data_IF_917230400600
#
_entry.id   IF_917230400600
#
_cell.length_a   1.000
_cell.length_b   1.000
_cell.length_c   1.000
_cell.angle_alpha   90.00
_cell.angle_beta   90.00
_cell.angle_gamma   90.00
#
_symmetry.space_group_name_H-M   'P 1'
#
loop_
_entity.id
_entity.type
_entity.pdbx_description
1 polymer ?
#
# COMPACT_ATOMS: atom_id res chain seq x y z
N UNK A 1 7.02 -15.51 -35.67
CA UNK A 1 6.16 -15.66 -34.10
C UNK A 1 4.94 -14.40 -34.28
N UNK A 2 4.49 -14.85 -33.58
CA UNK A 2 2.88 -14.40 -33.64
C UNK A 2 3.40 -13.09 -32.51
N UNK A 3 2.58 -11.58 -32.56
CA UNK A 3 2.85 -10.57 -32.17
C UNK A 3 1.94 -10.12 -31.38
N UNK A 4 2.09 -9.64 -30.65
CA UNK A 4 1.08 -9.01 -28.90
C UNK A 4 1.11 -7.88 -28.66
N UNK A 5 -0.05 -7.25 -28.36
CA UNK A 5 -0.15 -6.01 -27.67
C UNK A 5 -0.36 -6.61 -26.69
N UNK A 6 0.22 -5.99 -25.46
CA UNK A 6 -0.62 -6.14 -24.02
C UNK A 6 -1.38 -4.74 -23.74
N UNK A 7 -2.28 -5.15 -23.02
CA UNK A 7 -3.42 -4.08 -22.85
C UNK A 7 -3.43 -4.43 -21.24
N UNK A 8 -3.15 -2.79 -20.61
CA UNK A 8 -3.49 -2.95 -18.62
C UNK A 8 -5.11 -2.44 -18.53
N UNK A 9 -6.00 -2.94 -18.04
CA UNK A 9 -7.42 -3.04 -17.77
C UNK A 9 -7.17 -1.61 -16.25
N UNK A 10 -6.77 -0.72 -16.51
CA UNK A 10 -6.97 0.13 -15.39
C UNK A 10 -8.64 0.94 -15.19
N UNK A 11 -9.30 1.02 -15.99
CA UNK A 11 -10.81 1.61 -15.91
C UNK A 11 -11.78 0.65 -15.16
N UNK A 12 -11.85 1.06 -13.40
CA UNK A 12 -12.70 0.90 -12.49
C UNK A 12 -13.09 1.47 -11.86
N UNK A 13 -14.57 1.78 -10.72
CA UNK A 13 -14.88 2.82 -10.46
C UNK A 13 -14.35 2.99 -8.48
N UNK A 14 -13.79 2.05 -8.52
CA UNK A 14 -12.70 1.91 -7.67
C UNK A 14 -13.35 2.33 -6.42
N UNK A 15 -14.96 2.00 -5.81
CA UNK A 15 -15.86 2.46 -4.42
C UNK A 15 -14.90 1.63 -3.53
N UNK A 16 -14.17 0.43 -3.68
CA UNK A 16 -13.64 -0.15 -2.25
C UNK A 16 -11.71 0.64 -1.64
N UNK A 17 -11.30 1.35 -2.39
CA UNK A 17 -10.13 2.27 -2.35
C UNK A 17 -10.28 3.97 -1.74
N UNK A 18 -11.48 3.63 -1.19
CA UNK A 18 -12.03 5.46 -1.09
C UNK A 18 -12.02 6.38 -2.32
N UNK A 19 -12.42 5.55 -3.32
CA UNK A 19 -12.44 6.40 -4.45
C UNK A 19 -10.64 6.37 -5.71
N UNK A 20 -9.94 6.12 -4.57
CA UNK A 20 -8.39 6.06 -5.38
C UNK A 20 -8.44 5.40 -6.20
N UNK A 21 -7.85 5.37 -7.66
CA UNK A 21 -7.50 4.70 -8.83
C UNK A 21 -7.00 3.40 -8.23
N UNK A 22 -7.23 2.47 -8.50
CA UNK A 22 -6.44 1.04 -8.19
C UNK A 22 -5.30 0.66 -8.75
N UNK A 23 -5.09 1.13 -10.07
CA UNK A 23 -3.96 1.12 -10.38
C UNK A 23 -2.53 2.15 -9.85
N UNK A 24 -2.75 3.11 -9.38
CA UNK A 24 -2.20 3.95 -8.89
C UNK A 24 -1.46 3.81 -7.23
N UNK A 25 -2.87 2.78 -6.67
CA UNK A 25 -2.39 2.48 -5.64
C UNK A 25 -0.89 1.96 -5.39
N UNK A 26 0.17 2.04 -3.81
CA UNK A 26 1.39 1.74 -4.27
C UNK A 26 1.60 0.54 -3.25
N UNK A 27 2.06 -0.41 -3.79
CA UNK A 27 2.16 -1.79 -3.36
C UNK A 27 4.20 -2.02 -3.78
N UNK A 28 4.73 -1.96 -2.31
CA UNK A 28 5.96 -2.09 -2.41
C UNK A 28 6.67 -0.44 -2.90
N UNK A 29 6.06 0.36 -2.76
CA UNK A 29 6.61 2.10 -3.10
C UNK A 29 5.70 1.97 -4.84
N UNK A 30 5.54 0.67 -5.31
CA UNK A 30 5.67 0.89 -6.90
C UNK A 30 3.71 1.11 -7.30
N UNK A 31 3.31 1.87 -7.83
CA UNK A 31 1.80 1.77 -8.10
C UNK A 31 1.68 -0.09 -8.76
N UNK A 32 0.70 -0.28 -8.48
CA UNK A 32 -0.09 -1.97 -8.80
C UNK A 32 -0.08 -2.01 -10.53
N UNK A 33 -0.29 -0.90 -10.98
CA UNK A 33 -0.24 -1.22 -13.01
C UNK A 33 1.39 -1.38 -13.11
N UNK A 34 2.06 -0.98 -12.72
CA UNK A 34 3.88 -1.29 -12.53
C UNK A 34 4.05 -2.90 -12.48
N UNK A 35 3.35 -3.49 -11.40
CA UNK A 35 3.67 -4.50 -10.90
C UNK A 35 3.21 -5.59 -12.23
N UNK A 36 2.27 -5.52 -12.55
CA UNK A 36 1.07 -5.72 -14.25
C UNK A 36 2.22 -5.45 -15.61
N UNK A 37 2.64 -4.29 -15.50
CA UNK A 37 3.65 -3.96 -16.62
C UNK A 37 4.67 -5.27 -16.57
N UNK A 38 5.72 -4.95 -15.45
CA UNK A 38 6.99 -5.91 -15.34
C UNK A 38 6.72 -7.07 -15.43
N UNK A 39 5.39 -7.87 -15.15
CA UNK A 39 4.98 -8.98 -15.25
C UNK A 39 4.90 -9.59 -17.04
N UNK A 40 4.20 -8.42 -17.78
CA UNK A 40 3.31 -8.30 -18.99
C UNK A 40 4.61 -8.01 -19.82
N UNK A 41 5.14 -7.01 -20.30
CA UNK A 41 6.74 -6.97 -20.84
C UNK A 41 7.00 -7.96 -21.63
N UNK A 42 8.05 -8.98 -20.94
CA UNK A 42 8.25 -9.97 -21.78
C UNK A 42 8.04 -10.87 -22.52
N UNK A 43 6.65 -10.43 -22.39
CA UNK A 43 5.21 -11.67 -23.33
C UNK A 43 3.70 -11.01 -24.44
N UNK A 44 4.89 -9.50 -24.48
CA UNK A 44 3.97 -9.09 -25.41
C UNK A 44 5.00 -8.10 -26.17
N UNK A 45 4.53 -7.66 -27.14
CA UNK A 45 5.67 -6.59 -28.42
C UNK A 45 5.38 -5.33 -28.09
N UNK A 46 4.03 -4.90 -27.67
CA UNK A 46 3.78 -3.26 -26.97
C UNK A 46 3.04 -3.72 -25.83
N UNK A 47 3.38 -2.82 -25.04
CA UNK A 47 2.47 -2.44 -24.16
C UNK A 47 1.38 -1.30 -23.83
N UNK A 48 0.21 -1.01 -23.82
CA UNK A 48 -0.56 0.29 -23.31
C UNK A 48 -1.51 0.12 -22.37
N UNK A 49 -1.71 1.11 -21.89
CA UNK A 49 -2.74 1.17 -20.31
C UNK A 49 -4.59 1.53 -20.88
N UNK A 50 -5.50 1.03 -20.68
CA UNK A 50 -6.63 1.54 -20.43
C UNK A 50 -6.96 2.03 -19.46
N UNK A 51 -7.26 3.38 -19.58
CA UNK A 51 -8.02 4.51 -18.69
C UNK A 51 -8.67 5.54 -18.71
N UNK A 52 -9.72 5.84 -17.65
CA UNK A 52 -10.54 6.75 -17.83
C UNK A 52 -10.65 7.95 -16.54
N UNK A 53 -9.62 7.25 -15.84
CA UNK A 53 -9.12 8.86 -14.33
C UNK A 53 -7.63 8.35 -14.32
N UNK A 54 -7.34 9.48 -13.77
CA UNK A 54 -5.98 10.33 -13.80
C UNK A 54 -5.12 10.11 -14.56
N UNK A 55 -5.60 10.35 -16.25
CA UNK A 55 -4.92 9.89 -17.42
C UNK A 55 -3.17 10.57 -17.20
N UNK A 56 -3.40 11.67 -16.67
CA UNK A 56 -1.82 12.40 -16.83
C UNK A 56 -0.91 11.89 -15.65
N UNK A 57 -1.44 11.12 -14.96
CA UNK A 57 -0.32 10.02 -13.99
C UNK A 57 -0.04 8.74 -15.17
N UNK A 58 -0.54 8.43 -15.19
CA UNK A 58 -0.48 7.34 -16.86
C UNK A 58 0.78 8.08 -17.80
N UNK A 59 -0.03 8.57 -18.38
CA UNK A 59 1.04 9.85 -19.44
C UNK A 59 2.81 10.05 -18.97
N UNK A 60 2.27 10.28 -17.70
CA UNK A 60 3.79 10.54 -17.45
C UNK A 60 4.61 9.46 -16.94
N UNK A 61 4.22 8.04 -17.32
CA UNK A 61 5.14 7.15 -17.58
C UNK A 61 5.43 6.92 -19.12
N UNK A 62 5.44 6.98 -19.79
CA UNK A 62 5.51 7.27 -21.30
C UNK A 62 4.63 5.83 -21.66
N UNK A 63 4.12 5.17 -20.90
CA UNK A 63 3.19 4.56 -21.48
C UNK A 63 1.81 5.07 -22.50
N UNK A 64 1.35 4.54 -23.33
CA UNK A 64 0.14 5.07 -24.85
C UNK A 64 -0.84 4.74 -23.67
N UNK A 65 -1.59 5.83 -23.35
CA UNK A 65 -2.73 5.84 -22.28
C UNK A 65 -4.25 5.76 -23.58
N UNK A 66 -5.13 4.95 -23.25
CA UNK A 66 -6.38 4.87 -23.99
C UNK A 66 -7.44 4.65 -23.51
N UNK A 67 -8.74 5.93 -23.67
CA UNK A 67 -9.84 5.73 -23.09
C UNK A 67 -10.95 4.46 -23.35
N UNK A 68 -11.97 4.70 -22.85
CA UNK A 68 -13.11 3.75 -23.34
C UNK A 68 -13.82 4.13 -24.21
N UNK A 69 -14.33 4.07 -26.05
CA UNK A 69 -14.93 4.38 -26.66
C UNK A 69 -15.77 4.50 -26.81
N UNK A 70 -16.38 4.40 -25.62
CA UNK A 70 -18.30 4.36 -25.22
C UNK A 70 -18.47 4.62 -23.52
N UNK A 71 -19.15 5.63 -24.01
CA UNK A 71 -20.07 6.26 -22.94
C UNK A 71 -20.54 5.70 -21.66
N UNK A 72 -20.74 5.57 -20.38
CA UNK A 72 -21.61 4.74 -19.48
C UNK A 72 -21.26 3.54 -19.30
N UNK A 73 -20.44 2.79 -19.72
CA UNK A 73 -19.88 1.23 -19.83
C UNK A 73 -18.62 0.72 -18.50
N UNK A 74 -18.89 0.89 -17.43
CA UNK A 74 -18.15 0.60 -16.68
C UNK A 74 -18.42 -0.90 -16.06
N UNK A 75 -16.93 -1.42 -17.08
CA UNK A 75 -16.88 -2.81 -16.63
C UNK A 75 -15.59 -3.34 -17.77
N UNK A 76 -14.86 -4.38 -16.92
CA UNK A 76 -14.02 -4.68 -17.93
C UNK A 76 -14.11 -4.84 -19.42
N UNK A 77 -15.12 -4.98 -19.79
CA UNK A 77 -15.02 -5.46 -21.34
C UNK A 77 -15.56 -3.88 -22.03
N UNK A 78 -15.57 -2.90 -21.50
CA UNK A 78 -15.45 -1.52 -22.38
C UNK A 78 -13.66 -1.25 -22.59
N UNK A 79 -13.12 -1.47 -21.50
CA UNK A 79 -11.75 -1.07 -21.20
C UNK A 79 -10.75 -2.07 -22.81
N UNK A 80 -11.36 -3.98 -22.65
CA UNK A 80 -11.57 -4.79 -23.56
C UNK A 80 -11.71 -4.35 -25.11
N UNK A 81 -12.91 -3.46 -25.61
CA UNK A 81 -12.77 -3.13 -27.04
C UNK A 81 -12.40 -2.03 -26.69
N UNK A 82 -11.81 -0.85 -26.36
CA UNK A 82 -10.90 0.00 -26.49
C UNK A 82 -9.59 -0.31 -26.36
N UNK A 83 -9.21 -1.54 -26.14
CA UNK A 83 -8.37 -2.32 -26.27
C UNK A 83 -7.80 -2.73 -27.46
N UNK A 84 -9.15 -3.66 -27.89
CA UNK A 84 -9.35 -4.32 -29.46
C UNK A 84 -8.65 -3.37 -30.77
N UNK A 85 -10.03 -2.24 -30.16
CA UNK A 85 -9.70 -1.15 -31.27
C UNK A 85 -8.32 -0.14 -31.87
N UNK A 86 -7.59 -0.18 -30.61
CA UNK A 86 -6.55 0.90 -30.36
C UNK A 86 -5.39 -0.15 -30.40
N UNK A 87 -5.14 -1.57 -30.33
CA UNK A 87 -4.12 -2.36 -30.62
C UNK A 87 -3.17 -1.82 -31.79
N UNK A 88 -1.88 -2.28 -31.78
CA UNK A 88 -0.78 -2.37 -32.77
C UNK A 88 -1.20 -3.70 -33.88
N UNK A 89 -0.84 -4.48 -32.92
CA UNK A 89 -0.96 -6.61 -33.31
C UNK A 89 -2.26 -6.74 -33.71
N UNK A 90 -2.81 -7.50 -34.45
CA UNK A 90 -4.18 -8.54 -34.31
C UNK A 90 -4.71 -9.39 -33.08
N UNK A 91 -3.60 -9.46 -31.95
CA UNK A 91 -4.05 -10.21 -30.88
C UNK A 91 -3.77 -9.07 -29.42
N UNK A 92 -4.27 -9.11 -28.71
CA UNK A 92 -4.14 -8.28 -27.46
C UNK A 92 -4.61 -9.45 -26.51
N UNK A 93 -3.63 -9.47 -25.47
CA UNK A 93 -3.33 -9.81 -24.52
C UNK A 93 -3.98 -8.73 -23.18
N UNK A 94 -4.81 -8.82 -22.59
CA UNK A 94 -5.36 -8.42 -21.52
C UNK A 94 -4.75 -8.75 -20.52
N UNK A 95 -4.84 -7.81 -19.36
CA UNK A 95 -4.35 -8.34 -17.89
C UNK A 95 -5.21 -7.22 -16.79
N UNK A 96 -5.58 -7.38 -15.85
CA UNK A 96 -6.13 -6.88 -14.74
C UNK A 96 -4.63 -5.22 -14.08
N UNK A 97 -5.10 -4.21 -13.60
CA UNK A 97 -3.90 -3.41 -12.99
C UNK A 97 -3.25 -3.75 -11.65
N UNK A 98 -4.68 -4.65 -11.02
CA UNK A 98 -4.47 -5.04 -9.57
C UNK A 98 -4.41 -6.41 -9.19
N UNK A 99 -3.75 -7.07 -9.66
CA UNK A 99 -3.04 -8.25 -10.23
C UNK A 99 -1.37 -7.67 -10.23
N UNK A 100 -0.44 -8.42 -9.00
CA UNK A 100 0.65 -7.98 -9.17
C UNK A 100 1.59 -9.03 -9.44
N UNK A 101 1.11 -10.24 -9.36
CA UNK A 101 2.19 -11.45 -9.77
C UNK A 101 0.53 -12.68 -10.71
N UNK A 102 1.38 -12.67 -12.04
CA UNK A 102 0.73 -13.58 -12.96
C UNK A 102 1.78 -14.49 -13.96
N UNK A 103 1.24 -15.70 -14.29
CA UNK A 103 2.35 -16.86 -14.81
C UNK A 103 3.19 -16.20 -15.69
N UNK A 104 4.49 -15.95 -16.09
CA UNK A 104 4.91 -15.79 -16.97
C UNK A 104 5.19 -16.43 -18.11
N UNK A 105 4.50 -17.47 -18.36
CA UNK A 105 4.02 -17.93 -19.60
C UNK A 105 2.77 -17.67 -19.96
N UNK A 106 1.88 -16.85 -19.57
CA UNK A 106 0.37 -15.96 -20.30
C UNK A 106 0.26 -16.61 -20.90
N UNK A 107 1.01 -15.66 -22.34
CA UNK A 107 0.75 -15.38 -23.17
C UNK A 107 0.86 -16.86 -24.18
N UNK A 108 1.84 -17.03 -23.61
CA UNK A 108 2.35 -18.46 -24.63
C UNK A 108 1.64 -19.55 -24.26
N UNK A 109 1.02 -19.73 -23.44
CA UNK A 109 0.07 -21.07 -22.80
C UNK A 109 -0.98 -21.08 -23.76
N UNK A 110 -2.12 -19.53 -23.15
CA UNK A 110 -3.25 -19.22 -24.26
C UNK A 110 -2.96 -19.35 -25.05
N UNK A 111 -1.77 -18.82 -26.38
CA UNK A 111 -1.49 -19.01 -27.48
C UNK A 111 -2.02 -20.53 -28.13
N UNK A 112 -0.87 -21.00 -27.35
CA UNK A 112 -1.01 -22.78 -27.45
C UNK A 112 -1.88 -23.58 -27.73
N UNK A 113 -3.25 -23.18 -26.55
CA UNK A 113 -4.20 -24.47 -26.10
C UNK A 113 -5.56 -23.53 -26.71
N UNK A 114 -5.35 -22.21 -27.43
CA UNK A 114 -6.38 -21.51 -27.98
C UNK A 114 -7.12 -22.38 -29.06
N UNK A 115 -6.42 -23.19 -30.25
CA UNK A 115 -6.57 -23.63 -30.90
C UNK A 115 -6.97 -22.87 -32.26
N UNK A 116 -8.31 -22.89 -32.49
CA UNK A 116 -9.19 -21.93 -33.53
C UNK A 116 -9.92 -20.90 -32.56
N UNK A 117 -9.94 -20.87 -31.68
CA UNK A 117 -10.84 -19.93 -30.93
C UNK A 117 -10.17 -18.62 -30.92
N UNK A 118 -10.97 -17.62 -31.04
CA UNK A 118 -10.47 -16.33 -31.69
C UNK A 118 -10.08 -15.09 -30.10
N UNK A 119 -10.66 -16.45 -29.20
CA UNK A 119 -10.45 -15.44 -27.48
C UNK A 119 -10.03 -17.14 -26.96
N UNK A 120 -9.18 -17.06 -25.97
CA UNK A 120 -8.75 -17.76 -24.57
C UNK A 120 -8.63 -17.31 -23.42
N UNK A 121 -8.83 -17.60 -22.40
CA UNK A 121 -8.52 -17.05 -20.91
C UNK A 121 -7.82 -17.96 -20.22
N UNK A 122 -7.54 -17.02 -19.15
CA UNK A 122 -7.01 -18.28 -18.09
C UNK A 122 -8.39 -18.80 -16.76
N UNK A 123 -7.58 -19.69 -16.60
CA UNK A 123 -8.30 -20.45 -15.53
C UNK A 123 -7.58 -21.03 -14.43
N UNK A 124 -7.81 -20.76 -12.81
CA UNK A 124 -6.78 -21.38 -11.49
C UNK A 124 -8.07 -22.81 -11.23
N UNK A 125 -7.19 -23.23 -10.76
CA UNK A 125 -8.42 -24.33 -10.30
C UNK A 125 -9.26 -24.40 -9.45
N UNK A 126 -9.66 -22.92 -9.02
CA UNK A 126 -11.49 -22.62 -8.56
C UNK A 126 -12.10 -21.70 -9.61
N UNK A 127 -11.26 -21.30 -10.13
CA UNK A 127 -11.67 -20.12 -11.04
C UNK A 127 -11.66 -19.50 -12.16
N UNK A 128 -12.86 -18.79 -12.54
CA UNK A 128 -12.27 -18.48 -13.99
C UNK A 128 -11.52 -17.09 -14.33
N UNK A 129 -10.58 -16.44 -15.03
CA UNK A 129 -9.77 -14.86 -14.83
C UNK A 129 -10.49 -14.82 -16.06
N UNK A 130 -11.34 -14.05 -16.61
CA UNK A 130 -11.23 -13.44 -17.86
C UNK A 130 -10.86 -12.17 -18.28
N UNK A 131 -10.28 -11.60 -16.86
CA UNK A 131 -9.71 -10.08 -17.66
C UNK A 131 -8.08 -10.88 -18.04
N UNK A 132 -7.78 -11.82 -18.07
CA UNK A 132 -6.46 -12.62 -18.35
C UNK A 132 -6.93 -13.52 -19.61
N UNK A 133 -7.11 -12.37 -21.24
CA UNK A 133 -7.53 -13.41 -22.35
C UNK A 133 -6.47 -12.46 -23.14
N UNK A 134 -6.55 -13.48 -23.92
CA UNK A 134 -5.78 -13.35 -25.10
C UNK A 134 -6.86 -13.29 -26.38
N UNK A 135 -6.85 -12.07 -26.80
CA UNK A 135 -7.83 -12.04 -28.00
C UNK A 135 -7.68 -11.36 -29.50
N UNK A 136 -8.24 -12.11 -29.99
CA UNK A 136 -8.16 -11.39 -31.74
C UNK A 136 -9.28 -9.99 -32.14
N UNK A 137 -8.19 -8.79 -32.45
CA UNK A 137 -8.53 -7.38 -32.77
C UNK A 137 -10.36 -7.86 -33.63
N UNK A 138 -11.05 -8.96 -34.07
CA UNK A 138 -12.20 -9.00 -35.26
C UNK A 138 -13.28 -8.91 -33.99
N UNK A 139 -12.65 -9.38 -32.50
CA UNK A 139 -13.63 -9.68 -31.96
C UNK A 139 -14.38 -8.02 -31.24
N UNK A 140 -13.78 -6.89 -31.67
CA UNK A 140 -14.20 -5.73 -31.46
C UNK A 140 -15.51 -5.35 -31.76
N UNK A 141 -15.93 -5.53 -33.27
CA UNK A 141 -17.94 -5.56 -33.73
C UNK A 141 -17.99 -6.22 -32.90
N UNK A 142 -18.28 -7.70 -32.42
CA UNK A 142 -19.28 -8.48 -31.87
C UNK A 142 -19.22 -7.73 -30.52
N UNK A 143 -17.73 -7.50 -29.88
CA UNK A 143 -18.06 -7.39 -28.27
C UNK A 143 -19.21 -5.57 -28.25
N UNK A 144 -18.62 -4.66 -29.50
CA UNK A 144 -19.24 -3.69 -29.20
C UNK A 144 -20.87 -3.74 -29.61
N UNK A 145 -21.25 -4.55 -30.07
CA UNK A 145 -22.29 -5.30 -30.21
C UNK A 145 -23.70 -5.33 -28.86
N UNK A 146 -22.37 -6.34 -28.47
CA UNK A 146 -22.71 -6.68 -26.88
C UNK A 146 -23.22 -5.64 -26.03
N UNK A 147 -22.09 -5.05 -25.97
CA UNK A 147 -22.47 -3.40 -25.17
C UNK A 147 -23.20 -2.69 -25.33
N UNK A 148 -23.91 -2.53 -26.53
CA UNK A 148 -24.70 -1.25 -27.16
C UNK A 148 -25.86 -2.07 -26.74
N UNK A 149 -26.38 -3.36 -26.74
CA UNK A 149 -27.49 -4.46 -26.04
C UNK A 149 -28.19 -4.06 -25.09
N UNK A 150 -26.46 -3.82 -24.54
CA UNK A 150 -27.30 -3.51 -22.43
C UNK A 150 -26.35 -4.49 -21.78
N UNK A 151 -25.84 -5.67 -22.89
CA UNK A 151 -25.24 -6.85 -21.58
C UNK A 151 -23.88 -6.22 -21.10
N UNK A 152 -23.42 -6.85 -19.98
CA UNK A 152 -22.02 -6.57 -19.28
C UNK A 152 -21.64 -7.63 -18.59
N UNK A 153 -21.98 -8.40 -18.77
CA UNK A 153 -21.70 -9.86 -18.43
C UNK A 153 -20.23 -10.27 -18.57
N UNK A 154 -18.95 -10.55 -18.47
CA UNK A 154 -17.80 -10.54 -19.32
C UNK A 154 -18.13 -12.18 -19.34
N UNK A 155 -18.08 -13.31 -18.41
CA UNK A 155 -18.51 -14.34 -18.84
C UNK A 155 -19.23 -15.22 -20.08
N UNK A 156 -20.49 -14.38 -20.19
CA UNK A 156 -21.68 -14.64 -20.95
C UNK A 156 -20.93 -14.41 -21.99
N UNK A 157 -20.23 -13.00 -22.05
CA UNK A 157 -19.52 -12.64 -23.45
C UNK A 157 -18.71 -13.77 -23.71
N UNK A 158 -17.66 -14.24 -23.60
CA UNK A 158 -16.94 -15.32 -23.32
C UNK A 158 -17.43 -16.28 -23.88
N UNK A 159 -18.73 -17.06 -23.45
CA UNK A 159 -19.26 -17.81 -23.34
C UNK A 159 -19.81 -17.79 -25.14
N UNK A 160 -20.47 -16.58 -25.45
CA UNK A 160 -20.81 -16.38 -26.70
C UNK A 160 -20.12 -16.25 -28.12
N UNK A 161 -18.79 -16.56 -27.63
CA UNK A 161 -17.84 -16.00 -28.63
C UNK A 161 -16.97 -17.29 -28.73
N UNK A 162 -17.54 -18.25 -27.99
CA UNK A 162 -16.68 -19.29 -27.85
C UNK A 162 -15.09 -19.95 -27.58
N UNK A 163 -14.97 -18.63 -26.46
CA UNK A 163 -13.78 -18.38 -26.24
C UNK A 163 -12.96 -19.69 -25.60
N UNK A 164 -11.73 -19.90 -25.82
CA UNK A 164 -11.18 -21.01 -24.36
C UNK A 164 -11.19 -20.68 -23.77
N UNK A 165 -11.46 -21.55 -22.21
CA UNK A 165 -10.57 -21.69 -20.81
C UNK A 165 -9.59 -22.44 -20.76
N UNK A 166 -8.26 -21.83 -20.48
CA UNK A 166 -7.01 -22.52 -20.65
C UNK A 166 -6.66 -22.38 -19.26
N UNK A 167 -6.61 -23.64 -18.27
CA UNK A 167 -6.08 -23.63 -16.83
C UNK A 167 -4.88 -23.90 -16.79
N UNK A 168 -4.84 -23.05 -15.49
CA UNK A 168 -2.85 -22.56 -15.67
C UNK A 168 -3.08 -23.26 -13.97
N UNK A 169 -1.40 -24.21 -13.85
CA UNK A 169 -0.86 -24.94 -12.63
C UNK A 169 0.04 -23.44 -11.55
N UNK A 170 -0.89 -23.31 -10.58
CA UNK A 170 -0.53 -21.54 -10.07
C UNK A 170 -0.10 -21.72 -9.10
N UNK A 171 1.06 -21.13 -8.25
CA UNK A 171 1.14 -20.90 -6.58
C UNK A 171 -0.15 -20.26 -6.37
N UNK A 172 -0.02 -20.53 -4.98
CA UNK A 172 -1.06 -19.37 -4.12
C UNK A 172 -1.10 -18.23 -4.00
N UNK A 173 0.66 -17.13 -4.73
CA UNK A 173 -0.04 -15.77 -4.76
C UNK A 173 -0.52 -15.28 -6.54
N UNK A 174 -0.18 -15.80 -7.82
CA UNK A 174 -0.85 -16.06 -8.69
C UNK A 174 -2.26 -15.52 -8.76
N UNK A 175 -2.70 -14.55 -9.88
CA UNK A 175 -4.18 -14.03 -9.72
C UNK A 175 -5.00 -13.73 -8.51
N UNK A 176 -3.91 -13.33 -7.69
CA UNK A 176 -4.29 -12.59 -6.18
C UNK A 176 -4.90 -11.39 -7.07
N UNK A 177 -6.24 -10.59 -6.87
CA UNK A 177 -6.67 -9.40 -7.19
C UNK A 177 -6.32 -8.65 -6.11
N UNK A 178 -5.34 -7.23 -5.77
CA UNK A 178 -5.33 -6.23 -4.32
C UNK A 178 -6.81 -5.42 -4.30
N UNK A 179 -7.98 -5.48 -3.76
CA UNK A 179 -9.01 -4.51 -3.91
C UNK A 179 -9.07 -3.32 -2.72
N UNK A 180 -8.31 -4.01 -2.24
CA UNK A 180 -8.12 -3.11 -0.62
C UNK A 180 -6.80 -2.45 -0.25
N UNK A 181 -6.58 -1.23 0.55
CA UNK A 181 -5.38 -1.35 1.39
C UNK A 181 -4.73 -2.19 2.09
N UNK A 182 -5.91 -2.87 3.21
CA UNK A 182 -5.66 -3.87 3.65
C UNK A 182 -5.21 -5.23 3.19
N UNK A 183 -5.52 -5.67 2.00
CA UNK A 183 -5.10 -6.26 1.03
C UNK A 183 -3.30 -6.08 0.14
N UNK A 184 -3.31 -4.92 -0.05
CA UNK A 184 -2.19 -4.73 -0.32
C UNK A 184 -1.40 -4.33 1.11
N UNK A 185 -1.71 -4.08 2.06
CA UNK A 185 -0.28 -3.85 3.38
C UNK A 185 -0.30 -5.73 4.15
N UNK A 186 -1.04 -6.54 3.21
CA UNK A 186 -0.81 -8.31 4.36
C UNK A 186 0.33 -8.76 2.86
N UNK A 187 0.17 -8.32 1.64
CA UNK A 187 0.71 -8.67 0.87
C UNK A 187 2.39 -8.29 0.75
N UNK A 188 2.13 -6.89 1.16
CA UNK A 188 3.32 -6.09 1.71
C UNK A 188 4.78 -6.85 2.62
N UNK A 189 3.87 -7.17 3.89
CA UNK A 189 4.18 -7.87 4.65
C UNK A 189 4.49 -9.34 4.50
N UNK A 190 3.74 -10.58 3.36
CA UNK A 190 4.11 -11.69 3.34
C UNK A 190 5.30 -11.94 2.43
N UNK A 191 5.37 -10.46 1.75
CA UNK A 191 6.36 -10.67 0.54
C UNK A 191 8.05 -9.83 1.29
N UNK A 192 7.27 -8.79 2.59
CA UNK A 192 8.74 -8.11 2.99
C UNK A 192 9.05 -7.06 1.91
N UNK A 193 7.79 -6.65 1.31
CA UNK A 193 8.05 -5.06 0.30
C UNK A 193 8.08 -4.33 1.39
N UNK A 194 8.90 -3.43 0.87
CA UNK A 194 8.98 -2.16 1.48
C UNK A 194 7.65 -1.24 1.76
N UNK A 195 6.97 -0.68 2.81
CA UNK A 195 5.89 0.44 2.59
C UNK A 195 5.35 1.66 3.77
N UNK A 196 4.59 1.91 4.06
CA UNK A 196 4.52 3.54 4.54
C UNK A 196 4.03 2.96 5.83
N UNK A 197 5.11 2.67 7.01
CA UNK A 197 4.85 2.74 8.28
C UNK A 197 4.01 3.94 9.34
N UNK A 198 2.80 3.57 9.58
CA UNK A 198 2.06 3.94 9.96
C UNK A 198 2.66 5.26 11.53
N UNK A 199 2.59 5.96 11.42
CA UNK A 199 3.58 6.95 12.79
C UNK A 199 1.80 7.27 13.84
N UNK A 200 2.27 7.04 15.02
CA UNK A 200 1.39 7.43 16.31
C UNK A 200 2.24 7.93 17.73
N UNK A 201 1.80 9.29 17.64
CA UNK A 201 2.54 10.14 18.33
C UNK A 201 1.97 10.18 20.02
N UNK A 202 2.61 9.95 21.26
CA UNK A 202 2.03 10.01 22.45
C UNK A 202 2.21 11.32 23.11
N UNK A 203 0.94 12.43 23.27
CA UNK A 203 1.24 13.77 23.78
C UNK A 203 0.91 13.55 24.78
N UNK A 204 1.60 14.52 25.82
CA UNK A 204 1.48 14.99 27.45
C UNK A 204 2.14 15.82 28.23
N UNK A 205 1.37 16.40 28.97
CA UNK A 205 2.37 17.08 29.95
C UNK A 205 3.64 15.87 30.48
N UNK A 206 5.01 17.06 30.98
CA UNK A 206 5.77 16.10 31.96
C UNK A 206 4.85 15.73 33.41
N UNK A 207 5.26 14.57 34.09
CA UNK A 207 4.92 13.81 34.49
C UNK A 207 3.63 12.85 34.86
N UNK A 208 2.68 13.04 33.42
CA UNK A 208 1.68 12.58 33.48
C UNK A 208 1.78 11.00 32.77
N UNK A 209 3.18 10.01 33.18
CA UNK A 209 3.23 8.60 32.91
C UNK A 209 3.61 8.27 31.69
N UNK A 210 4.08 8.81 30.06
CA UNK A 210 3.96 8.64 29.10
C UNK A 210 5.18 7.37 28.91
N UNK A 211 6.18 7.60 29.30
CA UNK A 211 7.05 6.42 29.32
C UNK A 211 6.82 4.99 30.45
N UNK A 212 6.27 5.25 31.07
CA UNK A 212 5.43 4.20 31.65
C UNK A 212 4.21 3.56 30.87
N UNK A 213 3.40 4.45 30.56
CA UNK A 213 2.43 4.14 29.67
C UNK A 213 2.73 3.13 28.61
N UNK A 214 3.72 3.62 28.14
CA UNK A 214 4.11 3.22 26.88
C UNK A 214 5.26 1.84 27.61
N UNK A 215 6.04 1.91 28.09
CA UNK A 215 6.30 0.52 28.32
C UNK A 215 5.78 -0.79 28.95
N UNK A 216 4.36 -0.26 29.60
CA UNK A 216 3.42 -1.34 29.57
C UNK A 216 2.58 -1.24 27.98
N UNK A 217 2.45 -0.81 27.34
CA UNK A 217 1.40 -0.71 25.80
C UNK A 217 2.17 -1.66 24.87
N UNK A 218 3.58 -1.53 24.47
CA UNK A 218 4.52 -2.21 23.82
C UNK A 218 4.49 -3.60 23.82
N UNK A 219 4.91 -4.24 25.18
CA UNK A 219 4.26 -5.64 25.19
C UNK A 219 2.54 -6.12 24.66
N UNK A 220 1.84 -5.48 24.87
CA UNK A 220 0.81 -5.62 24.56
C UNK A 220 0.33 -5.60 22.55
N UNK A 221 0.88 -4.29 22.25
CA UNK A 221 1.29 -4.18 20.61
C UNK A 221 2.04 -5.66 19.82
N UNK A 222 2.85 -5.79 21.02
CA UNK A 222 3.72 -7.50 20.44
C UNK A 222 3.26 -8.15 20.71
N UNK A 223 2.06 -8.54 21.43
CA UNK A 223 1.77 -9.78 21.67
C UNK A 223 0.33 -9.66 20.83
N UNK A 224 -0.47 -8.35 20.57
CA UNK A 224 -1.33 -8.23 19.46
C UNK A 224 -0.61 -8.39 17.36
N UNK A 225 1.00 -8.95 18.37
CA UNK A 225 1.43 -9.09 16.67
C UNK A 225 2.04 -7.88 15.46
N UNK A 226 2.15 -6.84 15.97
CA UNK A 226 2.63 -5.75 15.69
C UNK A 226 4.01 -5.65 15.95
N UNK A 227 5.10 -5.42 15.05
CA UNK A 227 6.40 -4.74 14.83
C UNK A 227 6.67 -3.47 15.38
N UNK A 228 6.99 -2.76 16.15
CA UNK A 228 7.00 -1.40 16.77
C UNK A 228 8.19 -0.94 16.66
N UNK A 229 8.29 0.00 16.04
CA UNK A 229 9.57 1.27 16.36
C UNK A 229 9.24 2.44 17.19
N UNK A 230 10.10 2.63 17.69
CA UNK A 230 9.90 3.67 18.77
C UNK A 230 10.83 5.38 18.28
N UNK A 231 10.30 6.41 18.15
CA UNK A 231 11.08 7.80 18.14
C UNK A 231 10.95 8.00 19.53
N UNK A 232 12.23 8.41 20.46
CA UNK A 232 11.81 9.05 21.42
C UNK A 232 13.16 10.34 21.46
N UNK A 233 12.41 11.31 21.55
CA UNK A 233 13.03 12.72 21.54
C UNK A 233 13.05 13.26 22.98
N UNK A 234 14.44 13.97 23.18
CA UNK A 234 14.92 14.43 24.17
C UNK A 234 15.48 15.85 24.09
N UNK A 235 15.48 16.77 24.73
CA UNK A 235 16.00 18.00 24.87
C UNK A 235 17.55 18.44 25.55
N UNK A 236 17.36 16.85 25.87
CA UNK A 236 19.26 17.08 26.62
C UNK A 236 20.11 16.56 25.90
N UNK A 237 21.76 17.13 25.54
CA UNK A 237 22.73 16.39 24.69
C UNK A 237 22.49 15.14 25.59
N UNK A 238 22.72 13.66 24.42
CA UNK A 238 23.09 12.31 25.10
C UNK A 238 23.91 11.58 24.12
N UNK A 239 24.42 10.99 24.58
CA UNK A 239 25.56 10.06 23.56
C UNK A 239 24.87 8.61 23.70
N UNK A 240 25.00 7.86 22.57
CA UNK A 240 24.84 6.01 22.61
C UNK A 240 26.23 4.92 23.17
N UNK A 241 26.69 5.87 22.67
CA UNK A 241 28.22 5.38 23.53
C UNK A 241 29.19 6.09 24.61
N UNK A 242 29.60 5.50 24.64
CA UNK A 242 30.47 5.84 26.11
C UNK A 242 31.80 6.95 26.08
N UNK A 243 32.36 8.19 26.44
CA UNK A 243 33.16 8.89 26.13
C UNK A 243 34.44 7.80 26.87
N UNK A 244 35.31 8.25 25.96
CA UNK A 244 36.64 7.35 26.23
C UNK A 244 37.04 6.39 25.94
N UNK A 245 35.80 5.64 25.24
CA UNK A 245 36.06 4.24 24.24
C UNK A 245 36.11 4.46 22.97
N UNK A 246 36.82 3.23 22.13
CA UNK A 246 37.03 3.29 20.88
C UNK A 246 35.83 3.69 19.40
N UNK A 247 34.61 3.49 19.93
CA UNK A 247 33.87 3.62 19.47
C UNK A 247 33.50 5.22 19.37
N UNK A 248 33.30 5.77 20.62
CA UNK A 248 33.06 6.98 20.99
C UNK A 248 34.42 8.21 20.01
N UNK A 249 35.20 7.95 20.40
CA UNK A 249 37.01 8.77 19.93
C UNK A 249 36.59 8.70 18.45
N UNK A 250 36.30 7.51 17.89
CA UNK A 250 36.56 7.69 16.37
C UNK A 250 35.54 8.45 15.89
N UNK A 251 34.25 8.51 16.60
CA UNK A 251 33.50 9.28 16.07
C UNK A 251 33.59 10.92 16.26
N UNK A 252 34.15 11.33 17.51
CA UNK A 252 34.04 12.34 17.90
C UNK A 252 35.75 12.95 17.37
N UNK A 253 36.52 11.76 16.43
CA UNK A 253 37.88 12.25 15.50
C UNK A 253 37.40 12.64 13.65
N UNK A 254 35.58 12.44 13.63
CA UNK A 254 35.28 13.28 12.69
C UNK A 254 34.59 12.35 11.72
N UNK A 255 33.92 11.38 11.74
CA UNK A 255 33.02 10.18 11.27
C UNK A 255 31.50 10.73 11.58
N UNK A 256 31.23 11.17 10.25
CA UNK A 256 29.92 11.76 10.48
C UNK A 256 28.55 10.65 10.90
N UNK A 257 28.67 9.29 10.36
CA UNK A 257 28.31 8.28 10.78
C UNK A 257 28.81 7.36 11.45
N UNK A 258 28.68 7.09 12.62
CA UNK A 258 28.66 5.62 13.21
C UNK A 258 28.33 4.80 13.35
N UNK A 259 28.39 3.37 13.44
CA UNK A 259 27.78 2.26 12.75
C UNK A 259 28.69 1.02 14.30
N UNK A 260 27.93 0.77 15.32
CA UNK A 260 28.53 0.20 16.35
C UNK A 260 27.66 -1.04 16.71
N UNK A 261 28.67 -2.56 16.05
CA UNK A 261 27.70 -4.03 15.85
C UNK A 261 27.91 -4.76 17.00
N UNK A 262 27.18 -5.64 17.49
CA UNK A 262 27.13 -6.38 17.53
C UNK A 262 26.81 -7.94 17.35
N UNK A 263 26.86 -8.55 17.82
CA UNK A 263 25.76 -9.96 17.65
C UNK A 263 24.79 -10.24 18.18
N UNK A 264 24.04 -9.04 19.21
CA UNK A 264 22.95 -8.74 19.28
C UNK A 264 22.01 -7.95 19.03
N UNK A 265 22.98 -6.97 18.37
CA UNK A 265 22.23 -5.66 18.27
C UNK A 265 23.23 -4.51 17.19
N UNK A 266 22.82 -3.30 17.04
CA UNK A 266 23.82 -2.39 16.27
C UNK A 266 23.07 -0.58 16.58
N UNK A 267 24.17 -0.19 16.91
CA UNK A 267 23.41 1.40 16.54
C UNK A 267 24.26 2.24 15.88
N UNK A 268 23.01 2.52 15.15
CA UNK A 268 23.89 4.07 13.73
C UNK A 268 23.44 5.51 14.99
N UNK A 269 24.57 6.22 14.86
CA UNK A 269 24.89 7.44 15.43
C UNK A 269 24.99 8.25 13.93
N UNK A 270 24.23 9.36 13.87
CA UNK A 270 24.08 10.56 13.13
C UNK A 270 24.99 11.90 13.79
N UNK A 271 25.81 12.49 13.50
CA UNK A 271 26.26 13.73 14.05
C UNK A 271 25.10 14.68 13.52
N UNK A 272 24.56 15.63 13.98
CA UNK A 272 23.57 16.65 13.45
C UNK A 272 24.23 18.31 14.11
N UNK A 273 25.41 18.36 13.02
CA UNK A 273 25.95 19.95 13.18
C UNK A 273 25.19 20.98 12.89
N UNK A 274 25.39 21.65 13.78
CA UNK A 274 24.61 23.11 13.76
C UNK A 274 23.32 22.90 14.86
N UNK A 275 22.70 22.03 14.46
CA UNK A 275 21.57 21.49 15.68
C UNK A 275 20.46 22.45 15.11
N UNK A 276 20.15 21.49 13.81
CA UNK A 276 18.91 22.06 13.03
C UNK A 276 17.75 21.07 13.71
N UNK A 277 16.48 21.84 13.93
CA UNK A 277 15.46 20.66 14.55
C UNK A 277 15.35 19.33 13.99
N UNK A 278 15.12 18.43 14.90
CA UNK A 278 14.36 17.38 13.65
C UNK A 278 13.77 17.19 13.21
N UNK A 279 13.72 16.59 12.05
CA UNK A 279 12.12 16.31 11.15
C UNK A 279 11.94 14.78 11.38
N UNK A 280 10.65 14.71 12.08
CA UNK A 280 10.44 13.18 12.73
C UNK A 280 10.37 12.68 10.88
N UNK A 281 9.74 13.17 9.48
CA UNK A 281 9.35 12.10 8.78
C UNK A 281 11.06 11.90 7.89
N UNK A 282 11.89 12.44 8.38
CA UNK A 282 13.47 11.72 7.90
C UNK A 282 13.97 11.01 8.97
N UNK A 283 13.58 11.07 10.66
CA UNK A 283 14.09 9.88 11.07
C UNK A 283 12.77 8.49 11.06
N UNK A 284 11.87 9.09 10.70
CA UNK A 284 11.37 7.76 10.53
C UNK A 284 11.56 7.22 8.94
N UNK A 285 11.69 7.73 8.49
CA UNK A 285 12.26 7.22 6.73
C UNK A 285 13.73 6.20 7.24
N UNK A 286 14.09 6.45 8.79
CA UNK A 286 16.18 5.95 8.83
C UNK A 286 15.42 4.33 9.26
N UNK A 287 14.32 3.79 9.71
CA UNK A 287 13.97 2.44 10.02
C UNK A 287 13.39 1.63 9.38
N UNK A 288 13.90 0.51 8.94
CA UNK A 288 13.40 -0.31 7.90
C UNK A 288 11.76 -0.76 7.94
N UNK A 289 11.29 -0.13 6.79
CA UNK A 289 9.57 -0.05 6.87
C UNK A 289 9.48 -1.59 6.53
N UNK A 290 10.32 -2.59 5.79
CA UNK A 290 10.01 -4.10 5.88
C UNK A 290 9.64 -4.22 7.25
N UNK A 291 10.54 -4.08 8.50
CA UNK A 291 10.08 -4.95 9.48
C UNK A 291 9.33 -4.32 10.67
N UNK A 292 8.87 -3.29 9.84
CA UNK A 292 7.97 -2.57 10.93
C UNK A 292 6.46 -2.59 10.99
N UNK A 293 5.03 -2.41 11.75
CA UNK A 293 4.00 -2.39 11.43
C UNK A 293 3.34 -0.93 11.62
N UNK A 294 4.43 -0.60 12.89
CA UNK A 294 3.64 0.88 13.79
C UNK A 294 5.54 1.31 13.96
N UNK A 295 5.42 2.57 14.15
CA UNK A 295 6.45 3.66 15.06
C UNK A 295 5.62 4.57 16.02
N UNK A 296 5.70 4.50 17.05
CA UNK A 296 5.52 4.92 18.34
C UNK A 296 6.74 6.18 18.45
N UNK A 297 5.66 7.51 18.69
CA UNK A 297 6.81 8.98 18.87
C UNK A 297 6.41 9.35 20.45
N UNK A 298 7.34 8.90 21.02
CA UNK A 298 7.26 9.99 22.44
C UNK A 298 8.05 11.54 22.26
N UNK A 299 7.48 12.46 22.15
CA UNK A 299 8.21 13.72 21.28
C UNK A 299 7.10 14.34 20.53
N UNK A 300 8.01 15.48 19.96
CA UNK A 300 7.01 16.10 18.66
C UNK A 300 5.69 16.52 18.63
N UNK A 301 5.66 17.11 19.98
CA UNK A 301 4.04 17.77 20.24
C UNK A 301 3.43 18.66 18.92
N UNK A 302 4.25 19.30 18.11
CA UNK A 302 3.67 20.07 16.70
C UNK A 302 3.77 19.23 15.60
N UNK A 303 4.00 17.99 15.20
CA UNK A 303 3.95 17.52 14.44
C UNK A 303 2.56 17.16 13.91
N UNK A 304 2.41 17.41 12.55
CA UNK A 304 1.08 17.02 11.72
C UNK A 304 0.96 15.24 11.72
N UNK A 305 0.89 14.92 12.88
CA UNK A 305 0.69 12.97 12.78
C UNK A 305 0.12 12.87 14.04
N UNK A 306 -1.01 11.62 13.92
CA UNK A 306 -2.17 11.11 14.45
C UNK A 306 -1.02 10.82 15.90
N UNK A 307 -2.14 11.18 16.68
CA UNK A 307 -1.40 11.50 18.26
C UNK A 307 -2.91 10.71 19.14
N UNK A 308 -2.06 10.45 20.23
CA UNK A 308 -3.38 9.76 21.76
C UNK A 308 -2.52 10.80 22.86
N UNK A 309 -3.32 12.08 23.18
CA UNK A 309 -3.27 13.05 23.90
C UNK A 309 -3.50 12.17 24.94
N UNK A 310 -2.53 12.13 25.89
CA UNK A 310 -2.52 12.01 27.80
C UNK A 310 -2.88 13.33 28.86
N UNK A 311 -3.46 13.11 29.46
CA UNK A 311 -4.08 13.77 30.41
C UNK A 311 -4.40 13.10 32.17
N UNK A 312 -3.91 13.95 33.18
CA UNK A 312 -4.02 13.43 34.32
C UNK A 312 -4.51 14.25 35.08
N UNK A 313 -5.51 15.07 35.72
CA UNK A 313 -6.11 16.03 36.57
C UNK A 313 -4.69 16.81 37.45
N UNK A 314 -3.97 15.43 38.23
CA UNK A 314 -2.87 16.13 39.02
C UNK A 314 -2.25 17.01 38.52
N UNK A 315 -1.82 16.83 37.13
CA UNK A 315 -1.58 17.58 36.46
C UNK A 315 -1.57 19.18 36.44
N UNK A 316 -2.48 19.77 36.86
CA UNK A 316 -2.84 21.05 36.95
C UNK A 316 -2.90 22.48 35.90
N UNK A 317 -3.29 21.70 34.33
CA UNK A 317 -2.61 22.20 33.24
C UNK A 317 -3.92 21.90 32.53
N UNK A 318 -4.19 23.25 31.64
CA UNK A 318 -5.91 22.81 30.61
C UNK A 318 -5.20 22.07 29.76
N UNK A 319 -5.83 21.00 29.55
CA UNK A 319 -5.97 19.81 28.42
C UNK A 319 -6.09 20.50 27.40
N UNK A 320 -6.88 21.36 27.14
CA UNK A 320 -7.21 22.05 25.56
C UNK A 320 -5.93 22.06 24.80
N UNK A 321 -5.04 22.65 25.66
CA UNK A 321 -3.50 22.66 24.51
C UNK A 321 -2.90 21.47 23.93
N UNK A 322 -3.82 20.33 24.71
CA UNK A 322 -3.02 18.91 24.24
C UNK A 322 -3.70 18.64 23.12
N UNK A 323 -4.90 18.99 22.92
CA UNK A 323 -5.84 18.84 21.71
C UNK A 323 -5.79 19.54 20.11
N UNK A 324 -5.40 19.04 19.38
CA UNK A 324 -5.79 19.63 17.88
C UNK A 324 -5.86 19.01 17.26
N UNK A 325 -6.23 19.06 15.78
CA UNK A 325 -6.74 18.17 14.62
C UNK A 325 -6.12 17.07 14.63
N UNK A 326 -4.96 16.52 15.10
CA UNK A 326 -4.21 15.23 14.90
C UNK A 326 -4.50 14.42 15.66
N UNK A 327 -5.04 14.65 17.02
CA UNK A 327 -5.33 14.09 17.98
C UNK A 327 -6.45 13.18 17.57
N UNK A 328 -6.15 11.79 17.67
CA UNK A 328 -7.71 10.70 16.97
C UNK A 328 -7.84 9.94 18.52
N UNK A 329 -7.56 10.32 20.10
CA UNK A 329 -8.18 9.96 20.90
C UNK A 329 -7.47 10.55 22.48
N UNK A 330 -8.22 10.58 23.47
CA UNK A 330 -7.73 11.77 24.70
C UNK A 330 -7.70 10.20 25.73
N UNK A 331 -6.72 9.70 25.92
CA UNK A 331 -6.39 9.06 27.05
C UNK A 331 -6.38 10.19 28.51
N UNK A 332 -7.16 9.83 29.15
CA UNK A 332 -7.49 10.63 30.86
C UNK A 332 -7.69 9.74 31.99
N UNK A 333 -7.39 10.19 33.00
CA UNK A 333 -8.00 10.00 34.14
C UNK A 333 -9.72 10.12 34.62
N UNK A 334 -9.83 11.15 34.09
CA UNK A 334 -11.25 11.37 34.68
C UNK A 334 -11.44 12.25 32.79
N UNK A 335 -13.13 11.53 32.62
CA UNK A 335 -13.98 11.63 31.90
C UNK A 335 -14.34 13.42 31.41
N UNK A 336 -14.46 13.80 30.44
CA UNK A 336 -14.20 15.39 29.98
C UNK A 336 -15.80 15.59 28.62
N UNK A 337 -16.99 16.04 29.29
CA UNK A 337 -17.84 16.33 28.46
C UNK A 337 -17.29 17.28 27.11
N UNK A 338 -16.61 17.64 27.17
CA UNK A 338 -15.92 19.18 26.31
C UNK A 338 -15.19 18.85 25.28
N UNK A 339 -15.04 17.44 25.08
CA UNK A 339 -13.44 16.38 24.36
C UNK A 339 -14.76 15.17 23.39
N UNK A 340 -14.96 16.00 21.80
CA UNK A 340 -15.36 15.34 20.83
C UNK A 340 -14.54 13.81 20.16
N UNK A 341 -13.12 13.81 20.92
CA UNK A 341 -12.54 12.57 20.01
C UNK A 341 -12.54 11.54 20.98
N UNK A 342 -12.35 10.21 20.87
CA UNK A 342 -12.67 9.06 21.71
C UNK A 342 -11.85 9.31 23.01
N UNK A 343 -12.73 9.00 24.31
CA UNK A 343 -11.96 8.80 25.49
C UNK A 343 -11.46 7.79 25.86
N UNK A 344 -10.46 7.48 26.32
CA UNK A 344 -9.87 6.42 26.96
C UNK A 344 -9.50 6.30 28.43
N UNK A 345 -9.62 5.78 29.03
CA UNK A 345 -9.37 5.41 30.38
C UNK A 345 -8.00 5.26 30.14
N UNK A 346 -6.72 6.30 30.91
CA UNK A 346 -5.46 6.33 30.81
C UNK A 346 -4.59 4.99 31.65
N UNK A 347 -5.27 4.38 32.09
CA UNK A 347 -4.75 3.12 32.90
C UNK A 347 -5.46 1.94 32.51
N UNK A 348 -6.38 1.91 31.38
CA UNK A 348 -6.83 0.87 30.55
C UNK A 348 -5.86 0.76 29.54
N UNK A 349 -4.81 0.10 29.73
CA UNK A 349 -3.35 -0.09 28.88
C UNK A 349 -4.18 -1.30 27.50
N UNK A 350 -4.94 -2.04 28.11
CA UNK A 350 -5.73 -2.76 27.11
C UNK A 350 -6.73 -2.30 25.95
N UNK A 351 -7.42 -1.58 26.47
CA UNK A 351 -8.43 -0.35 25.48
C UNK A 351 -7.66 0.55 25.12
N UNK A 352 -6.68 0.94 25.47
CA UNK A 352 -5.75 2.00 24.31
C UNK A 352 -4.83 0.88 23.15
N UNK A 353 -4.19 -0.15 23.40
CA UNK A 353 -3.78 -1.58 22.80
C UNK A 353 -4.83 -1.58 21.87
N UNK A 354 -6.41 -1.73 21.93
CA UNK A 354 -7.41 -2.68 21.01
C UNK A 354 -7.79 -1.22 20.32
N UNK A 355 -7.66 -0.11 20.91
CA UNK A 355 -8.02 1.14 19.85
C UNK A 355 -6.68 1.30 18.80
N UNK A 356 -5.51 1.19 18.98
CA UNK A 356 -5.10 1.25 18.36
C UNK A 356 -5.24 -0.05 17.16
N UNK A 357 -5.05 -0.82 17.49
CA UNK A 357 -5.34 -2.15 16.27
C UNK A 357 -6.68 -1.65 15.62
N UNK A 358 -7.47 -1.54 16.15
CA UNK A 358 -8.63 -0.74 15.15
C UNK A 358 -8.16 0.66 14.11
N UNK A 359 -7.62 1.13 14.68
CA UNK A 359 -7.22 2.04 14.03
C UNK A 359 -6.30 1.68 12.80
N UNK A 360 -4.96 1.02 13.31
CA UNK A 360 -4.45 0.87 12.20
C UNK A 360 -5.37 -0.06 10.93
N UNK A 361 -6.21 -0.72 11.57
CA UNK A 361 -6.96 -1.69 10.40
C UNK A 361 -8.09 -0.60 9.70
N UNK A 362 -8.59 0.43 10.03
CA UNK A 362 -9.34 1.28 9.45
C UNK A 362 -8.61 2.16 8.51
N UNK A 363 -7.28 2.83 9.07
CA UNK A 363 -6.73 3.43 8.78
C UNK A 363 -4.97 3.41 7.77
N UNK A 364 -5.25 2.31 6.99
CA UNK A 364 -3.54 1.56 6.46
C UNK A 364 -2.34 2.73 5.66
N UNK A 365 -2.73 3.94 5.34
CA UNK A 365 -2.01 4.45 4.67
C UNK A 365 -2.25 5.83 5.18
N UNK A 366 -3.07 6.34 6.04
CA UNK A 366 -2.39 7.32 7.10
C UNK A 366 -1.32 8.34 7.18
N UNK A 367 -0.54 9.42 6.86
CA UNK A 367 0.14 9.83 7.00
C UNK A 367 1.04 10.01 8.35
#
# INVERSE_FOLDING_TARGET
MTQFSGCILAGGRATRMQGQDKGLVLLGGIPLYQHSVKHLAPQADDIFINANRHIAAYHATGLRVVSDSLPDFPGPLAGMLAGLENARHDWVLFVPCDVPVFPENLAHTLWQQKGDALCAYACDATRAHPTFALCHRSLAEPLRNYLINGDRKLLLFMDMIGAKAVTFDTNTDQFVNLNTFAECREWEKQHQLPHKVPLLAVTAYSGTGKTTMLKKLIPLLRDAGLRIGLVKHTHHDMDVDTPGKDSYELRKAGAYQTLVVSQERFALMTETPGGAEPDLAQLAARFDSRELDLILVEGFKGEAVPKIALYRDVVDRPYQTLLDEFVIAFACDIHRDDVSVPQLDINNIAAIRDFIVHWLTENPLNP
#
